data_IF_602977514466
#
_entry.id   IF_602977514466
#
_cell.length_a   1.000
_cell.length_b   1.000
_cell.length_c   1.000
_cell.angle_alpha   90.00
_cell.angle_beta   90.00
_cell.angle_gamma   90.00
#
_symmetry.space_group_name_H-M   'P 1'
#
loop_
_entity.id
_entity.type
_entity.pdbx_description
1 polymer ?
#
# COMPACT_ATOMS: atom_id res chain seq x y z
N UNK A 1 -56.95 -2.33 69.63
CA UNK A 1 -56.60 -3.09 68.65
C UNK A 1 -56.32 -2.75 67.28
N UNK A 2 -55.28 -3.02 67.04
CA UNK A 2 -54.52 -3.55 65.82
C UNK A 2 -54.27 -1.89 65.08
N UNK A 3 -52.74 -1.51 65.03
CA UNK A 3 -52.25 -1.27 63.94
C UNK A 3 -52.42 -1.68 62.61
N UNK A 4 -52.34 -0.85 61.78
CA UNK A 4 -51.24 -1.40 60.67
C UNK A 4 -51.13 -0.39 60.03
N UNK A 5 -49.40 -0.30 59.79
CA UNK A 5 -48.69 0.58 59.15
C UNK A 5 -48.34 0.46 57.24
N UNK A 6 -48.67 1.60 56.96
CA UNK A 6 -48.48 1.89 55.13
C UNK A 6 -46.77 2.55 54.62
N UNK A 7 -46.11 1.96 55.17
CA UNK A 7 -44.87 2.41 54.41
C UNK A 7 -44.78 2.29 52.40
N UNK A 8 -44.63 3.32 52.38
CA UNK A 8 -44.36 3.39 50.60
C UNK A 8 -42.90 3.56 50.33
N UNK A 9 -42.96 2.65 49.66
CA UNK A 9 -41.51 2.62 49.02
C UNK A 9 -41.32 3.33 47.59
N UNK A 10 -40.66 4.49 47.59
CA UNK A 10 -39.87 4.98 46.54
C UNK A 10 -38.77 4.24 45.70
N UNK A 11 -39.15 3.39 44.75
CA UNK A 11 -37.88 3.00 44.14
C UNK A 11 -37.19 3.94 43.48
N UNK A 12 -36.05 4.42 43.29
CA UNK A 12 -35.48 5.12 42.70
C UNK A 12 -35.06 4.17 41.55
N UNK A 13 -35.10 4.31 40.41
CA UNK A 13 -34.46 3.81 39.04
C UNK A 13 -33.42 4.35 39.12
N UNK A 14 -32.13 3.08 39.18
CA UNK A 14 -30.50 3.36 38.62
C UNK A 14 -30.78 3.31 37.15
N UNK A 15 -30.88 3.99 36.16
CA UNK A 15 -30.64 4.08 35.02
C UNK A 15 -28.74 4.07 34.99
N UNK A 16 -29.29 2.59 33.99
CA UNK A 16 -27.86 1.63 33.77
C UNK A 16 -26.62 2.35 32.56
N UNK A 17 -26.24 3.26 33.34
CA UNK A 17 -24.73 4.05 32.65
C UNK A 17 -24.06 2.88 31.07
N UNK A 18 -24.14 1.88 31.22
CA UNK A 18 -23.48 0.76 31.11
C UNK A 18 -23.95 -0.11 29.39
N UNK A 19 -25.21 0.54 28.98
CA UNK A 19 -25.66 -0.04 27.73
C UNK A 19 -25.49 0.88 26.52
N UNK A 20 -24.62 2.08 26.83
CA UNK A 20 -24.46 3.00 25.67
C UNK A 20 -23.27 2.60 24.57
N UNK A 21 -22.11 2.24 25.58
CA UNK A 21 -20.49 1.99 25.05
C UNK A 21 -20.60 0.64 24.80
N UNK A 22 -21.61 -0.35 24.80
CA UNK A 22 -21.09 -1.55 23.57
C UNK A 22 -21.99 -1.78 22.32
N UNK A 23 -22.45 -1.12 21.87
CA UNK A 23 -23.18 -0.64 20.46
C UNK A 23 -21.77 -0.20 19.25
N UNK A 24 -20.93 0.34 19.99
CA UNK A 24 -19.81 0.81 18.71
C UNK A 24 -18.63 -0.53 18.60
N UNK A 25 -18.54 -1.10 19.48
CA UNK A 25 -17.34 -2.20 19.74
C UNK A 25 -17.52 -3.59 18.93
N UNK A 26 -18.68 -4.02 18.89
CA UNK A 26 -18.71 -5.16 17.95
C UNK A 26 -19.35 -5.11 16.81
N UNK A 27 -18.60 -4.26 15.81
CA UNK A 27 -18.62 -3.91 14.26
C UNK A 27 -17.43 -4.26 14.04
N UNK A 28 -16.16 -4.26 14.54
CA UNK A 28 -14.93 -4.45 14.44
C UNK A 28 -14.18 -5.86 14.33
N UNK A 29 -15.20 -6.82 15.02
CA UNK A 29 -14.62 -8.54 15.06
C UNK A 29 -15.66 -9.28 14.13
N UNK A 30 -15.67 -9.00 13.26
CA UNK A 30 -15.93 -9.59 11.94
C UNK A 30 -14.89 -10.92 11.94
N UNK A 31 -15.27 -12.27 12.25
CA UNK A 31 -14.22 -13.27 11.86
C UNK A 31 -13.30 -13.30 11.26
N UNK A 32 -12.06 -13.87 11.77
CA UNK A 32 -10.85 -14.14 10.64
C UNK A 32 -11.31 -14.45 9.41
N UNK A 33 -12.36 -15.52 9.13
CA UNK A 33 -12.69 -16.23 8.13
C UNK A 33 -13.47 -15.66 7.14
N UNK A 34 -14.05 -14.38 7.27
CA UNK A 34 -14.00 -13.57 6.06
C UNK A 34 -13.33 -12.39 5.50
N UNK A 35 -12.06 -12.48 5.58
CA UNK A 35 -11.22 -11.34 5.12
C UNK A 35 -11.30 -11.58 3.82
N UNK A 36 -11.36 -10.48 2.86
CA UNK A 36 -11.46 -10.57 1.38
C UNK A 36 -9.65 -10.64 1.11
N UNK A 37 -9.20 -11.58 0.08
CA UNK A 37 -7.74 -11.95 -0.30
C UNK A 37 -7.49 -10.47 -1.11
N UNK A 38 -6.20 -10.26 -1.07
CA UNK A 38 -5.98 -9.58 -2.10
C UNK A 38 -4.83 -9.43 -2.73
N UNK A 39 -4.81 -9.46 -4.08
CA UNK A 39 -3.73 -9.32 -4.95
C UNK A 39 -2.75 -7.79 -5.26
N UNK A 40 -1.50 -8.07 -5.02
CA UNK A 40 -0.66 -7.32 -5.26
C UNK A 40 0.02 -7.72 -6.62
N UNK A 41 0.21 -6.81 -7.54
CA UNK A 41 0.78 -7.10 -8.64
C UNK A 41 2.29 -6.29 -9.23
N UNK A 42 3.49 -6.85 -9.29
CA UNK A 42 4.19 -6.12 -10.19
C UNK A 42 5.84 -6.22 -9.84
N UNK A 43 6.92 -5.55 -9.27
CA UNK A 43 8.35 -5.74 -9.37
C UNK A 43 8.44 -6.61 -7.74
N UNK A 44 9.37 -7.74 -7.58
CA UNK A 44 9.77 -8.43 -6.91
C UNK A 44 11.08 -8.24 -6.92
N UNK A 45 12.29 -7.23 -6.15
CA UNK A 45 13.58 -7.35 -6.62
C UNK A 45 14.41 -7.05 -5.63
N UNK A 46 15.77 -7.09 -5.37
CA UNK A 46 16.71 -6.73 -4.34
C UNK A 46 17.49 -5.20 -4.48
N UNK A 47 16.89 -4.52 -3.16
CA UNK A 47 17.95 -2.82 -3.20
C UNK A 47 19.58 -3.56 -2.85
N UNK A 48 20.27 -3.10 -3.26
CA UNK A 48 22.14 -3.39 -2.62
C UNK A 48 22.37 -1.51 -2.33
N UNK A 49 22.09 -1.08 -1.17
CA UNK A 49 22.49 -0.32 -0.50
C UNK A 49 23.93 0.14 -0.35
N UNK A 50 24.33 1.17 -0.56
CA UNK A 50 25.93 1.26 -0.74
C UNK A 50 25.71 1.87 1.07
N UNK A 51 27.01 1.23 1.95
CA UNK A 51 27.06 1.57 3.34
C UNK A 51 28.14 2.39 3.56
N UNK A 52 28.58 2.86 2.66
CA UNK A 52 30.34 3.93 2.37
C UNK A 52 29.86 4.77 2.45
N UNK A 53 29.91 5.90 3.25
CA UNK A 53 29.80 7.15 3.27
C UNK A 53 30.46 8.04 2.14
N UNK A 54 29.26 8.77 1.53
CA UNK A 54 30.13 9.48 0.03
C UNK A 54 30.82 9.15 -0.58
N UNK A 55 30.23 7.93 -1.07
CA UNK A 55 30.50 6.96 -2.11
C UNK A 55 29.91 6.78 -3.42
N UNK A 56 30.61 6.77 -4.50
CA UNK A 56 29.43 6.64 -5.84
C UNK A 56 29.51 5.20 -5.59
N UNK A 57 28.20 4.51 -6.71
CA UNK A 57 28.55 3.57 -6.85
C UNK A 57 29.52 2.93 -7.52
N UNK A 58 30.65 3.62 -8.19
CA UNK A 58 31.71 3.19 -8.71
C UNK A 58 32.52 2.77 -7.66
N UNK A 59 32.59 3.54 -6.61
CA UNK A 59 33.75 3.44 -5.79
C UNK A 59 33.54 2.73 -4.54
N UNK A 60 32.19 2.35 -4.34
CA UNK A 60 31.70 1.49 -3.11
C UNK A 60 31.76 0.22 -3.11
N UNK A 61 32.53 -0.52 -2.04
CA UNK A 61 32.89 -1.14 -2.06
C UNK A 61 31.77 -2.69 -0.54
N UNK A 62 30.50 -2.37 -0.23
CA UNK A 62 30.51 -2.52 0.50
C UNK A 62 28.91 -2.26 0.94
N UNK A 63 27.89 -3.46 0.60
CA UNK A 63 26.47 -3.30 0.08
C UNK A 63 25.33 -3.86 0.50
N UNK A 64 24.24 -3.08 1.77
CA UNK A 64 23.64 -4.27 2.63
C UNK A 64 22.45 -4.31 1.49
N UNK A 65 22.37 -5.70 1.38
CA UNK A 65 21.28 -6.77 0.60
C UNK A 65 20.01 -6.22 1.36
N UNK A 66 18.76 -5.83 0.61
CA UNK A 66 17.45 -6.03 1.01
C UNK A 66 16.69 -6.37 0.19
N UNK A 67 15.31 -7.13 0.53
CA UNK A 67 14.17 -7.12 -0.53
C UNK A 67 13.62 -5.99 -0.40
N UNK A 68 13.34 -5.78 -1.89
CA UNK A 68 12.47 -4.66 -2.34
C UNK A 68 11.24 -4.66 -3.63
N UNK A 69 10.85 -3.75 -3.88
CA UNK A 69 9.63 -4.05 -4.60
C UNK A 69 8.47 -3.36 -4.11
N UNK A 70 7.93 -1.73 -4.53
CA UNK A 70 6.89 -1.87 -4.27
C UNK A 70 5.96 -1.91 -4.36
N UNK A 71 4.92 -3.09 -5.17
CA UNK A 71 4.25 -4.11 -4.48
C UNK A 71 4.38 -5.53 -3.45
N UNK A 72 5.57 -5.65 -3.64
CA UNK A 72 5.84 -6.38 -2.80
C UNK A 72 6.35 -5.83 -1.01
N UNK A 73 6.76 -4.61 -0.88
CA UNK A 73 6.30 -3.69 0.43
C UNK A 73 5.31 -3.81 0.77
N UNK A 74 4.25 -3.44 -0.23
CA UNK A 74 2.63 -3.28 0.00
C UNK A 74 2.42 -4.88 0.84
N UNK A 75 2.31 -5.90 -0.13
CA UNK A 75 2.00 -6.88 0.16
C UNK A 75 2.47 -7.64 1.63
N UNK A 76 3.66 -7.34 1.68
CA UNK A 76 4.69 -7.68 3.24
C UNK A 76 3.83 -6.76 4.42
N UNK A 77 3.35 -5.50 3.93
CA UNK A 77 2.35 -4.74 5.19
C UNK A 77 1.29 -4.93 5.43
N UNK A 78 0.66 -5.71 4.18
CA UNK A 78 -0.70 -6.15 4.58
C UNK A 78 -0.64 -7.47 5.39
N UNK A 79 0.24 -8.21 5.04
CA UNK A 79 0.43 -9.73 5.61
C UNK A 79 1.17 -9.67 7.46
N UNK A 80 1.87 -8.30 7.83
CA UNK A 80 1.99 -8.17 8.82
C UNK A 80 1.39 -6.86 9.70
N UNK A 81 -0.08 -7.16 9.30
CA UNK A 81 -1.46 -6.45 9.75
C UNK A 81 -2.21 -7.39 10.05
N UNK A 82 -2.00 -8.40 9.42
CA UNK A 82 -2.76 -10.01 9.59
C UNK A 82 -3.75 -10.19 8.35
N UNK A 83 -3.61 -9.46 7.13
CA UNK A 83 -4.09 -9.56 6.15
C UNK A 83 -4.17 -10.30 5.21
N UNK A 84 -4.56 -11.21 4.23
CA UNK A 84 -4.85 -12.63 3.61
C UNK A 84 -4.19 -11.56 1.91
N UNK A 85 -2.81 -11.74 1.69
CA UNK A 85 -2.24 -11.31 0.45
C UNK A 85 -1.49 -11.87 -0.77
N UNK A 86 -1.50 -12.18 -1.54
CA UNK A 86 -0.88 -12.74 -2.85
C UNK A 86 -0.31 -11.90 -3.39
N UNK A 87 1.55 -12.12 -3.95
CA UNK A 87 2.20 -11.16 -4.94
C UNK A 87 2.92 -11.77 -6.01
N UNK A 88 1.79 -11.25 -7.67
CA UNK A 88 1.89 -11.59 -8.18
C UNK A 88 3.41 -10.76 -9.26
N UNK A 89 4.42 -11.54 -9.28
CA UNK A 89 6.10 -11.10 -9.64
C UNK A 89 6.37 -12.34 -10.75
N UNK A 90 7.70 -12.08 -11.14
CA UNK A 90 8.41 -12.18 -11.84
C UNK A 90 9.93 -12.93 -10.87
N UNK A 91 10.77 -13.19 -10.89
CA UNK A 91 12.12 -12.98 -10.16
C UNK A 91 12.89 -14.43 -11.10
N UNK A 92 14.34 -14.30 -11.20
CA UNK A 92 14.92 -14.99 -11.39
C UNK A 92 15.13 -16.36 -10.60
N UNK A 93 15.69 -17.58 -11.27
CA UNK A 93 16.05 -19.25 -10.65
C UNK A 93 17.51 -18.53 -10.29
N UNK A 94 17.85 -17.73 -9.14
CA UNK A 94 19.11 -17.34 -8.99
C UNK A 94 18.62 -17.48 -6.86
N UNK A 95 19.67 -17.25 -6.42
CA UNK A 95 20.08 -17.11 -4.92
C UNK A 95 19.04 -15.69 -4.49
N UNK A 96 19.03 -14.92 -4.86
CA UNK A 96 18.03 -13.48 -4.76
C UNK A 96 16.51 -13.73 -5.10
N UNK A 97 16.23 -14.52 -6.05
CA UNK A 97 14.88 -14.61 -6.32
C UNK A 97 14.45 -15.55 -5.38
N UNK A 98 14.70 -16.71 -4.74
CA UNK A 98 14.76 -17.53 -3.32
C UNK A 98 15.00 -16.76 -2.57
N UNK A 99 15.45 -16.00 -1.96
CA UNK A 99 15.83 -15.28 -0.99
C UNK A 99 14.64 -14.45 -0.86
N UNK A 100 13.88 -13.68 -1.78
CA UNK A 100 12.76 -12.63 -2.13
C UNK A 100 11.65 -13.85 -1.40
N UNK A 101 11.45 -14.49 -2.45
CA UNK A 101 10.17 -15.55 -2.11
C UNK A 101 10.13 -16.42 -0.78
N UNK A 102 11.65 -16.14 -0.13
CA UNK A 102 11.69 -16.98 1.53
C UNK A 102 11.17 -15.65 2.39
N UNK A 103 11.67 -14.67 2.46
CA UNK A 103 11.06 -13.50 3.03
C UNK A 103 9.89 -12.89 3.48
N UNK A 104 9.18 -13.28 1.77
CA UNK A 104 8.01 -13.45 1.59
C UNK A 104 6.77 -13.94 2.44
N UNK A 105 7.41 -15.35 2.33
CA UNK A 105 6.81 -15.95 3.05
C UNK A 105 6.74 -16.22 4.47
N UNK A 106 7.93 -15.72 4.83
CA UNK A 106 8.20 -15.25 6.78
C UNK A 106 7.24 -14.09 6.80
N UNK A 107 6.45 -13.77 6.51
CA UNK A 107 5.84 -12.71 6.26
C UNK A 107 4.47 -12.83 5.69
N UNK A 108 4.06 -14.01 5.63
CA UNK A 108 2.87 -14.84 5.67
C UNK A 108 2.26 -14.19 4.74
N UNK A 109 2.59 -13.68 3.06
CA UNK A 109 2.68 -13.67 2.02
C UNK A 109 2.67 -14.35 1.25
N UNK A 110 1.29 -14.45 0.49
CA UNK A 110 1.31 -16.25 -0.36
C UNK A 110 2.08 -15.81 -1.61
N UNK A 111 3.15 -16.59 -1.74
CA UNK A 111 3.92 -16.11 -3.59
C UNK A 111 3.63 -17.72 -4.29
N UNK A 112 2.50 -17.96 -4.47
CA UNK A 112 2.02 -18.63 -5.70
C UNK A 112 2.02 -18.39 -6.65
N UNK A 113 1.53 -17.35 -7.06
CA UNK A 113 1.62 -16.21 -8.11
C UNK A 113 3.42 -15.54 -8.27
N UNK A 114 4.06 -16.22 -7.71
CA UNK A 114 5.60 -15.46 -8.26
C UNK A 114 6.05 -16.38 -8.97
N UNK A 115 6.28 -16.62 -10.61
CA UNK A 115 7.03 -17.21 -11.24
C UNK A 115 8.62 -17.00 -11.00
N UNK A 116 9.07 -18.08 -11.65
CA UNK A 116 10.67 -18.04 -11.45
C UNK A 116 11.22 -18.28 -12.84
N UNK A 117 11.69 -17.21 -13.41
CA UNK A 117 12.83 -17.19 -14.62
C UNK A 117 13.72 -17.71 -14.85
N UNK A 118 14.36 -19.06 -15.56
CA UNK A 118 15.42 -19.63 -15.57
C UNK A 118 16.57 -19.38 -16.63
N UNK A 119 15.96 -17.77 -17.08
CA UNK A 119 16.93 -17.43 -18.63
C UNK A 119 17.26 -15.96 -17.93
N UNK A 120 16.26 -15.11 -16.97
CA UNK A 120 16.79 -13.76 -16.98
C UNK A 120 17.31 -13.65 -14.70
N UNK A 121 17.91 -13.09 -14.73
CA UNK A 121 18.42 -12.84 -12.87
C UNK A 121 17.38 -11.90 -12.30
N UNK A 122 17.66 -12.14 -11.16
CA UNK A 122 15.97 -11.29 -10.20
C UNK A 122 16.82 -10.12 -10.50
N UNK A 123 15.66 -8.74 -10.81
CA UNK A 123 15.93 -7.77 -10.66
C UNK A 123 16.76 -7.00 -9.55
N UNK A 124 17.81 -6.15 -9.89
CA UNK A 124 18.57 -5.25 -8.68
C UNK A 124 18.60 -4.04 -9.13
N UNK A 125 18.42 -3.49 -8.06
CA UNK A 125 18.55 -1.95 -8.05
C UNK A 125 19.92 -1.95 -6.73
N UNK A 126 20.80 -0.81 -7.26
CA UNK A 126 21.78 -0.43 -6.62
C UNK A 126 21.30 1.22 -6.51
N UNK A 127 21.72 1.69 -4.69
CA UNK A 127 21.80 3.09 -4.62
C UNK A 127 22.88 2.93 -3.31
N UNK A 128 23.11 4.73 -3.49
CA UNK A 128 24.02 5.40 -2.52
C UNK A 128 23.43 6.47 -2.74
N UNK A 129 23.93 6.92 -1.34
CA UNK A 129 23.30 8.12 -0.43
C UNK A 129 25.05 9.11 -0.09
N UNK A 130 24.44 10.44 -0.70
CA UNK A 130 25.69 11.10 -0.88
C UNK A 130 25.47 12.08 0.32
N UNK A 131 25.64 12.49 1.03
CA UNK A 131 25.94 13.69 1.86
C UNK A 131 25.03 15.18 2.08
N UNK A 132 25.26 15.25 0.62
CA UNK A 132 24.50 16.56 0.06
C UNK A 132 23.25 15.84 -0.38
N UNK A 133 22.78 14.48 -0.12
CA UNK A 133 21.18 14.31 -0.07
C UNK A 133 21.23 13.78 -1.32
N UNK A 134 22.32 13.86 -2.87
CA UNK A 134 22.19 13.32 -4.04
C UNK A 134 22.61 11.33 -3.51
N UNK A 135 21.52 10.79 -4.41
CA UNK A 135 21.55 9.77 -4.59
C UNK A 135 21.95 9.28 -6.22
N UNK A 136 23.42 8.34 -5.94
CA UNK A 136 23.73 7.71 -7.19
C UNK A 136 22.69 6.19 -7.43
N UNK A 137 22.22 6.05 -8.66
CA UNK A 137 20.99 5.29 -8.14
C UNK A 137 21.22 4.25 -9.53
N UNK A 138 21.89 2.66 -9.80
CA UNK A 138 21.54 1.81 -10.90
C UNK A 138 20.60 1.13 -11.20
N UNK A 139 19.81 0.99 -12.22
CA UNK A 139 18.73 -0.23 -12.38
C UNK A 139 19.07 -1.09 -12.82
N UNK A 140 19.03 -2.55 -12.63
CA UNK A 140 19.76 -3.42 -13.85
C UNK A 140 18.08 -4.44 -13.85
N UNK A 141 17.46 -3.68 -14.57
CA UNK A 141 15.77 -4.47 -14.71
C UNK A 141 16.31 -5.83 -15.38
N UNK A 142 15.28 -6.76 -14.96
CA UNK A 142 15.63 -8.49 -15.48
C UNK A 142 14.20 -9.46 -15.30
N UNK A 143 14.34 -10.09 -14.63
CA UNK A 143 13.36 -11.03 -14.11
C UNK A 143 11.75 -10.25 -14.01
N UNK A 144 11.64 -9.31 -13.60
CA UNK A 144 10.74 -8.54 -13.42
C UNK A 144 9.77 -7.97 -14.73
N UNK A 145 10.44 -7.56 -15.58
CA UNK A 145 10.04 -7.34 -17.18
C UNK A 145 9.29 -8.56 -17.84
N UNK A 146 9.93 -9.75 -17.30
CA UNK A 146 9.30 -10.73 -18.26
C UNK A 146 7.76 -11.55 -17.58
N UNK A 147 7.44 -10.71 -16.45
CA UNK A 147 6.47 -11.25 -16.23
C UNK A 147 5.39 -11.22 -17.42
N UNK A 148 4.12 -12.37 -17.70
CA UNK A 148 3.63 -12.59 -18.54
C UNK A 148 2.16 -12.76 -18.71
N UNK A 149 1.07 -12.67 -19.65
CA UNK A 149 -0.21 -12.98 -19.25
C UNK A 149 -0.43 -14.72 -19.13
N UNK A 150 0.42 -15.68 -19.68
CA UNK A 150 0.75 -16.80 -19.37
C UNK A 150 1.21 -17.28 -17.77
N UNK A 151 1.77 -16.37 -17.03
CA UNK A 151 2.23 -16.72 -15.97
C UNK A 151 0.71 -16.53 -15.48
N UNK A 152 0.53 -15.56 -16.12
CA UNK A 152 -1.08 -14.88 -14.93
C UNK A 152 -2.51 -15.80 -15.27
N UNK A 153 -2.14 -16.38 -16.20
CA UNK A 153 -2.88 -17.93 -16.11
C UNK A 153 -2.91 -19.31 -15.67
N UNK A 154 -2.12 -19.19 -14.91
CA UNK A 154 -1.94 -20.06 -13.89
C UNK A 154 -3.04 -19.36 -12.41
N UNK A 155 -3.33 -18.29 -12.35
CA UNK A 155 -3.39 -17.25 -10.87
C UNK A 155 -5.84 -17.33 -11.45
N UNK A 156 -6.34 -18.29 -10.47
CA UNK A 156 -7.14 -18.01 -10.73
C UNK A 156 -7.90 -16.69 -9.94
N UNK A 157 -8.10 -15.60 -10.57
CA UNK A 157 -8.30 -14.29 -10.20
C UNK A 157 -9.13 -14.09 -9.53
N UNK A 158 -10.25 -14.99 -9.44
CA UNK A 158 -11.72 -15.05 -9.05
C UNK A 158 -11.96 -15.02 -7.17
N UNK A 159 -10.66 -15.43 -6.95
CA UNK A 159 -10.34 -15.79 -5.17
C UNK A 159 -9.92 -14.45 -4.84
N UNK A 160 -10.05 -13.66 -5.83
CA UNK A 160 -9.40 -11.73 -5.12
C UNK A 160 -10.60 -10.99 -5.21
N UNK A 161 -10.69 -10.32 -4.08
CA UNK A 161 -11.21 -9.13 -4.16
C UNK A 161 -11.13 -7.43 -4.25
N UNK A 162 -9.85 -7.42 -4.03
CA UNK A 162 -9.14 -6.46 -4.12
C UNK A 162 -8.00 -6.77 -4.95
N UNK A 163 -7.46 -6.09 -5.58
CA UNK A 163 -6.17 -5.68 -7.02
C UNK A 163 -5.68 -4.53 -6.65
N UNK A 164 -4.29 -4.22 -6.37
CA UNK A 164 -3.34 -3.25 -6.18
C UNK A 164 -2.55 -3.50 -7.18
N UNK A 165 -2.12 -2.47 -7.73
CA UNK A 165 -1.47 -2.29 -8.58
C UNK A 165 -0.26 -1.01 -8.39
N UNK A 166 0.73 -1.30 -7.72
CA UNK A 166 1.54 -0.31 -7.34
C UNK A 166 2.77 -0.61 -7.83
N UNK A 167 2.87 -0.89 -8.92
CA UNK A 167 4.75 -0.89 -9.49
C UNK A 167 5.09 0.16 -10.02
N UNK A 168 6.40 0.53 -10.00
CA UNK A 168 7.23 1.20 -10.27
C UNK A 168 7.91 1.31 -11.50
N UNK A 169 7.77 -0.19 -12.25
CA UNK A 169 8.61 -0.55 -13.18
C UNK A 169 7.48 -1.17 -14.16
N UNK A 170 5.87 -1.23 -13.82
CA UNK A 170 4.82 -2.14 -14.85
C UNK A 170 4.83 -1.20 -16.02
N UNK A 171 5.29 0.33 -15.72
CA UNK A 171 5.22 0.88 -17.09
C UNK A 171 6.34 1.55 -18.28
N UNK A 172 7.21 0.97 -17.36
CA UNK A 172 8.13 0.70 -18.27
C UNK A 172 8.41 -0.71 -19.55
N UNK A 173 9.05 -0.56 -20.51
CA UNK A 173 8.84 -1.72 -21.63
C UNK A 173 9.09 -2.68 -21.16
N UNK A 174 8.63 -3.58 -21.68
CA UNK A 174 8.42 -5.24 -21.20
C UNK A 174 7.57 -6.20 -21.60
N UNK A 175 6.90 -7.23 -20.77
CA UNK A 175 5.82 -8.46 -20.66
C UNK A 175 5.22 -8.00 -19.44
N UNK A 176 5.87 -7.22 -18.75
CA UNK A 176 4.93 -6.92 -17.22
C UNK A 176 4.14 -5.68 -17.47
N UNK A 177 4.23 -4.88 -18.46
CA UNK A 177 3.61 -3.56 -19.23
C UNK A 177 2.47 -4.55 -19.48
N UNK A 178 2.33 -5.31 -20.54
CA UNK A 178 0.96 -5.55 -21.16
C UNK A 178 -0.03 -6.53 -20.30
N UNK A 179 0.86 -7.30 -19.13
CA UNK A 179 0.37 -7.91 -18.01
C UNK A 179 -0.54 -7.08 -17.18
N UNK A 180 0.52 -6.17 -16.63
CA UNK A 180 -0.39 -4.83 -15.88
C UNK A 180 -1.55 -4.41 -16.41
N UNK A 181 -1.88 -4.29 -17.79
CA UNK A 181 -2.94 -3.72 -18.19
C UNK A 181 -3.94 -5.18 -18.40
N UNK A 182 -3.26 -5.67 -18.48
CA UNK A 182 -4.63 -7.85 -18.92
C UNK A 182 -5.12 -7.59 -17.40
N UNK A 183 -4.42 -7.80 -16.48
CA UNK A 183 -4.63 -8.31 -15.44
C UNK A 183 -5.88 -7.18 -14.67
N UNK A 184 -5.37 -5.59 -15.57
CA UNK A 184 -6.30 -4.43 -14.40
C UNK A 184 -8.09 -4.67 -15.55
N UNK A 185 -7.90 -5.27 -16.28
CA UNK A 185 -8.77 -5.52 -17.42
C UNK A 185 -9.62 -6.94 -16.59
N UNK A 186 -9.27 -7.21 -16.65
CA UNK A 186 -9.51 -8.64 -16.25
C UNK A 186 -10.40 -8.75 -14.72
N UNK A 187 -9.16 -7.92 -13.50
CA UNK A 187 -9.87 -7.80 -12.35
C UNK A 187 -11.09 -6.79 -12.22
N UNK A 188 -11.50 -6.00 -13.20
CA UNK A 188 -12.77 -4.93 -13.59
C UNK A 188 -13.28 -5.91 -13.99
N UNK A 189 -13.11 -6.79 -15.08
CA UNK A 189 -14.69 -8.01 -15.43
C UNK A 189 -14.51 -8.66 -14.13
N UNK A 190 -14.51 -8.90 -12.77
CA UNK A 190 -14.42 -9.94 -12.27
C UNK A 190 -15.09 -8.87 -10.80
N UNK A 191 -15.40 -7.42 -10.88
CA UNK A 191 -15.73 -6.75 -10.00
C UNK A 191 -14.78 -6.48 -8.67
N UNK A 192 -13.19 -6.86 -8.97
CA UNK A 192 -12.69 -6.47 -8.19
C UNK A 192 -12.55 -4.94 -7.68
N UNK A 193 -12.09 -4.59 -6.35
CA UNK A 193 -11.86 -3.34 -5.42
C UNK A 193 -10.63 -3.34 -6.18
N UNK A 194 -10.14 -1.93 -7.43
CA UNK A 194 -8.96 -1.21 -8.09
C UNK A 194 -8.56 -0.46 -6.83
N UNK A 195 -6.98 -0.72 -6.59
CA UNK A 195 -5.98 0.20 -5.80
C UNK A 195 -5.10 0.26 -6.64
N UNK A 196 -4.65 1.85 -6.73
CA UNK A 196 -3.70 2.25 -7.44
C UNK A 196 -2.53 3.37 -6.91
N UNK A 197 -1.20 2.87 -6.98
CA UNK A 197 0.02 3.67 -6.60
C UNK A 197 0.91 4.05 -7.54
N UNK A 198 0.81 4.87 -7.87
CA UNK A 198 1.63 5.20 -9.57
C UNK A 198 3.36 5.00 -8.87
N UNK A 199 3.83 5.05 -8.07
CA UNK A 199 5.31 5.15 -7.36
C UNK A 199 6.14 5.25 -8.41
N UNK A 200 6.23 6.64 -9.12
CA UNK A 200 6.84 7.82 -9.45
C UNK A 200 8.37 7.71 -9.53
N UNK A 201 9.38 7.06 -10.04
CA UNK A 201 10.91 7.23 -9.83
C UNK A 201 11.71 7.69 -11.26
N UNK A 202 11.98 8.92 -10.61
CA UNK A 202 12.51 9.55 -11.90
C UNK A 202 13.13 9.20 -12.87
N UNK A 203 14.31 8.56 -12.04
CA UNK A 203 15.80 8.07 -12.85
C UNK A 203 15.50 6.71 -13.58
N UNK A 204 14.39 6.34 -13.62
CA UNK A 204 13.50 4.90 -14.63
C UNK A 204 12.78 5.79 -15.60
N UNK A 205 12.13 6.80 -15.37
CA UNK A 205 11.61 7.27 -16.33
C UNK A 205 12.28 8.07 -17.94
N UNK A 206 13.49 8.89 -16.87
CA UNK A 206 14.13 10.18 -18.00
C UNK A 206 13.24 10.63 -18.34
N UNK A 207 13.50 10.88 -19.82
CA UNK A 207 12.58 11.24 -20.90
C UNK A 207 11.20 10.67 -21.65
N UNK A 208 10.59 9.59 -20.62
CA UNK A 208 9.67 8.88 -20.94
C UNK A 208 8.55 9.48 -20.30
N UNK A 209 8.85 10.36 -19.30
CA UNK A 209 7.95 11.11 -18.42
C UNK A 209 6.30 11.22 -18.76
N UNK A 210 6.22 11.89 -20.00
CA UNK A 210 4.58 11.83 -20.41
C UNK A 210 4.27 9.93 -20.24
N UNK A 211 4.65 9.27 -21.05
CA UNK A 211 4.15 8.20 -20.59
C UNK A 211 3.94 7.57 -19.63
N UNK A 212 4.49 7.83 -18.55
CA UNK A 212 4.35 7.88 -17.03
C UNK A 212 3.20 9.04 -16.97
N UNK A 213 2.86 9.64 -16.92
CA UNK A 213 1.66 10.42 -17.22
C UNK A 213 0.34 9.95 -17.66
N UNK A 214 0.97 9.87 -18.69
CA UNK A 214 -0.57 9.30 -19.72
C UNK A 214 -0.98 8.05 -18.76
N UNK A 215 -0.39 7.09 -18.74
CA UNK A 215 -0.75 5.52 -17.94
C UNK A 215 -1.24 5.58 -16.96
N UNK A 216 -0.64 6.46 -16.14
CA UNK A 216 -1.09 6.73 -14.81
C UNK A 216 -2.31 7.52 -14.63
N UNK A 217 -3.02 8.28 -15.35
CA UNK A 217 -3.97 9.31 -15.46
C UNK A 217 -4.97 7.94 -15.72
N UNK A 218 -4.70 7.30 -16.83
CA UNK A 218 -5.58 5.54 -17.42
C UNK A 218 -6.12 4.95 -16.09
N UNK A 219 -4.82 4.68 -15.33
CA UNK A 219 -5.01 3.35 -13.63
C UNK A 219 -5.82 4.40 -12.95
N UNK A 220 -6.08 5.47 -12.68
CA UNK A 220 -6.26 6.69 -12.01
C UNK A 220 -7.74 6.66 -12.12
N UNK A 221 -8.21 6.58 -13.35
CA UNK A 221 -9.67 6.76 -13.97
C UNK A 221 -10.35 5.20 -14.13
N UNK A 222 -9.81 4.12 -13.63
CA UNK A 222 -10.50 3.07 -13.04
C UNK A 222 -9.85 2.69 -12.27
N UNK A 223 -9.63 3.12 -11.21
CA UNK A 223 -9.29 2.63 -9.90
C UNK A 223 -10.71 3.08 -8.69
N UNK A 224 -10.65 2.52 -7.81
CA UNK A 224 -11.77 3.14 -6.85
C UNK A 224 -11.43 3.72 -5.57
N UNK A 225 -9.93 3.50 -5.24
CA UNK A 225 -8.85 3.97 -4.81
C UNK A 225 -7.59 4.12 -5.29
N UNK A 226 -7.03 5.61 -5.21
CA UNK A 226 -5.60 5.63 -5.49
C UNK A 226 -4.68 6.14 -4.56
N UNK A 227 -3.46 6.24 -4.16
CA UNK A 227 -2.42 7.24 -3.12
C UNK A 227 -1.87 7.67 -4.27
N UNK A 228 -1.15 8.97 -4.08
CA UNK A 228 -0.18 9.69 -4.83
C UNK A 228 0.56 10.37 -3.73
N UNK A 229 1.82 10.41 -3.83
CA UNK A 229 2.82 11.64 -3.11
C UNK A 229 2.31 13.15 -3.73
N UNK A 230 2.67 14.17 -2.98
CA UNK A 230 2.51 15.58 -2.95
C UNK A 230 2.58 15.68 -4.51
N UNK A 231 4.03 15.29 -4.68
CA UNK A 231 5.32 15.23 -6.19
C UNK A 231 4.40 14.63 -7.51
N UNK A 232 3.58 13.45 -6.78
CA UNK A 232 3.47 12.58 -8.00
C UNK A 232 2.05 13.49 -8.41
N UNK A 233 1.40 13.99 -7.56
CA UNK A 233 -0.19 14.38 -7.73
C UNK A 233 0.30 15.99 -8.45
N UNK A 234 1.41 16.68 -8.51
CA UNK A 234 1.80 17.93 -9.36
C UNK A 234 2.77 17.19 -10.36
N UNK A 235 2.95 16.48 -10.16
CA UNK A 235 3.44 15.54 -11.95
C UNK A 235 2.56 15.28 -12.78
N UNK A 236 1.58 14.76 -12.29
CA UNK A 236 0.17 13.89 -13.15
C UNK A 236 -0.54 15.17 -13.19
N UNK A 237 -1.04 15.90 -12.63
CA UNK A 237 -1.66 17.10 -12.92
C UNK A 237 -1.06 18.24 -13.72
N UNK A 238 0.16 18.52 -13.45
CA UNK A 238 0.84 19.90 -13.90
C UNK A 238 0.71 21.36 -13.23
N UNK A 239 -0.19 20.85 -11.44
CA UNK A 239 -0.82 22.14 -10.96
C UNK A 239 0.59 21.78 -9.80
N UNK A 240 0.19 23.22 -9.58
CA UNK A 240 2.03 23.33 -8.63
C UNK A 240 1.40 23.38 -6.86
N UNK A 241 0.41 23.13 -6.72
CA UNK A 241 0.06 23.53 -4.91
C UNK A 241 -1.34 22.42 -4.66
N UNK A 242 -1.49 21.70 -3.15
CA UNK A 242 -1.81 20.50 -3.60
C UNK A 242 -3.64 20.56 -3.76
N UNK A 243 -4.28 22.01 -3.66
CA UNK A 243 -5.64 22.32 -3.91
C UNK A 243 -6.09 21.99 -4.88
N UNK A 244 -5.40 22.57 -5.83
CA UNK A 244 -5.53 22.90 -7.66
C UNK A 244 -5.28 21.17 -8.15
N UNK A 245 -3.99 20.59 -7.51
CA UNK A 245 -3.71 19.27 -8.03
C UNK A 245 -5.33 18.09 -7.45
N UNK A 246 -5.37 18.34 -6.21
CA UNK A 246 -6.68 17.12 -5.75
C UNK A 246 -7.78 17.82 -6.54
N UNK A 247 -8.09 18.98 -6.89
CA UNK A 247 -9.59 19.88 -7.93
C UNK A 247 -9.14 19.02 -9.66
N UNK A 248 -7.95 18.71 -10.25
CA UNK A 248 -7.50 18.00 -11.27
C UNK A 248 -7.96 16.62 -11.39
N UNK A 249 -7.53 15.83 -10.21
CA UNK A 249 -7.56 14.88 -9.88
C UNK A 249 -8.95 14.37 -9.97
N UNK A 250 -9.58 15.02 -8.37
CA UNK A 250 -11.64 14.98 -8.89
C UNK A 250 -12.01 14.52 -10.23
N UNK A 251 -11.31 16.04 -10.82
CA UNK A 251 -12.10 15.94 -12.63
C UNK A 251 -12.08 14.74 -12.90
N UNK A 252 -10.80 13.99 -13.03
CA UNK A 252 -10.51 12.77 -13.52
C UNK A 252 -10.88 11.64 -13.20
N UNK A 253 -11.61 11.22 -11.75
CA UNK A 253 -11.75 10.19 -11.29
C UNK A 253 -12.86 10.15 -10.22
N UNK A 254 -13.75 9.18 -10.20
CA UNK A 254 -14.62 9.63 -8.69
C UNK A 254 -14.32 8.55 -7.62
N UNK A 255 -12.63 7.85 -7.71
CA UNK A 255 -11.92 7.45 -6.41
C UNK A 255 -12.10 7.80 -5.56
N UNK A 256 -12.27 7.66 -4.13
CA UNK A 256 -11.44 7.71 -3.25
C UNK A 256 -10.03 7.88 -3.42
N UNK A 257 -8.97 9.03 -2.87
CA UNK A 257 -8.19 9.59 -3.00
C UNK A 257 -7.32 10.12 -1.88
N UNK A 258 -6.14 9.52 -1.17
CA UNK A 258 -5.22 10.18 -0.42
C UNK A 258 -4.27 11.26 -1.29
N UNK A 259 -3.74 11.99 -1.00
CA UNK A 259 -2.50 12.90 -1.54
C UNK A 259 -1.39 12.60 -0.06
N UNK A 260 -0.74 11.91 0.05
CA UNK A 260 0.65 12.20 0.78
C UNK A 260 1.33 13.25 1.07
N UNK A 261 1.39 14.16 2.27
CA UNK A 261 2.28 15.66 2.44
C UNK A 261 3.42 14.56 2.70
N UNK A 262 4.03 13.85 3.43
CA UNK A 262 5.00 13.57 4.36
C UNK A 262 4.52 13.88 5.85
N UNK A 263 5.10 14.05 6.82
CA UNK A 263 4.99 14.45 8.41
C UNK A 263 3.88 15.17 8.72
N UNK A 264 3.20 16.04 7.28
CA UNK A 264 2.04 16.32 7.74
C UNK A 264 0.63 15.68 7.48
N UNK A 265 0.52 14.32 7.01
CA UNK A 265 -0.11 13.27 6.79
C UNK A 265 -1.02 13.48 5.89
N UNK A 266 -1.93 13.15 5.16
CA UNK A 266 -2.53 13.00 3.74
C UNK A 266 -3.58 13.73 3.72
N UNK A 267 -3.92 14.31 2.46
CA UNK A 267 -4.89 14.93 1.64
C UNK A 267 -6.02 13.98 1.16
N UNK A 268 -6.91 14.19 2.34
CA UNK A 268 -7.64 12.99 1.42
C UNK A 268 -9.50 13.62 0.74
N UNK A 269 -9.58 13.28 -0.20
CA UNK A 269 -10.54 13.21 -0.91
C UNK A 269 -11.34 12.07 -1.55
N UNK A 270 -12.86 12.79 -0.96
CA UNK A 270 -14.04 11.45 -2.07
C UNK A 270 -14.59 12.18 -2.43
N UNK A 271 -15.92 11.49 -2.91
CA UNK A 271 -16.48 12.39 -3.80
C UNK A 271 -18.01 13.55 -2.83
N UNK A 272 -17.22 13.65 -1.61
CA UNK A 272 -18.50 14.23 -0.59
C UNK A 272 -18.07 15.71 -0.40
N UNK A 273 -16.40 15.33 0.15
CA UNK A 273 -16.00 16.34 0.90
C UNK A 273 -14.03 16.14 0.76
N UNK A 274 -13.52 17.24 0.65
CA UNK A 274 -12.22 17.39 1.15
C UNK A 274 -11.45 17.34 3.10
N UNK A 275 -10.72 16.31 3.20
CA UNK A 275 -9.84 17.22 4.16
C UNK A 275 -8.13 16.87 4.42
N UNK A 276 -7.69 17.51 5.20
CA UNK A 276 -6.21 17.00 6.01
C UNK A 276 -6.82 16.14 6.97
N UNK A 277 -6.17 14.99 6.85
CA UNK A 277 -6.15 14.09 7.85
C UNK A 277 -4.83 13.92 8.65
N UNK A 278 -4.45 14.63 9.55
CA UNK A 278 -3.07 14.60 10.28
C UNK A 278 -2.13 13.48 10.19
N UNK A 279 -0.62 13.96 10.18
CA UNK A 279 0.15 13.02 10.19
C UNK A 279 0.70 12.63 11.77
N UNK A 280 1.14 11.85 12.10
CA UNK A 280 2.03 11.23 13.19
C UNK A 280 3.36 11.63 13.65
N UNK A 281 3.38 12.28 14.61
CA UNK A 281 5.02 13.02 14.65
C UNK A 281 5.70 11.64 15.28
N UNK A 282 6.75 11.66 14.49
CA UNK A 282 8.24 10.38 14.63
C UNK A 282 9.09 10.82 14.85
N UNK A 283 10.22 10.39 15.27
CA UNK A 283 11.11 10.74 14.87
C UNK A 283 12.59 9.89 13.50
N UNK A 284 12.07 10.27 12.51
CA UNK A 284 12.80 9.66 10.97
C UNK A 284 13.84 9.37 11.22
N UNK A 285 13.99 7.52 10.77
CA UNK A 285 15.30 7.35 10.80
C UNK A 285 15.66 6.87 9.41
N UNK A 286 14.66 6.43 8.54
CA UNK A 286 14.13 6.08 7.05
C UNK A 286 12.89 5.92 6.77
N UNK A 287 12.75 6.68 5.40
CA UNK A 287 11.00 6.70 4.95
C UNK A 287 10.94 5.56 3.85
N UNK A 288 12.10 4.95 3.56
CA UNK A 288 11.55 3.76 2.49
C UNK A 288 10.53 2.93 3.21
N UNK A 289 9.47 2.85 2.26
CA UNK A 289 8.70 2.22 2.19
C UNK A 289 6.91 2.59 3.18
N UNK A 290 7.43 4.10 3.93
CA UNK A 290 6.18 4.59 4.48
C UNK A 290 4.89 4.74 3.74
N UNK A 291 5.49 4.95 1.87
CA UNK A 291 4.14 5.06 1.52
C UNK A 291 3.41 3.71 1.24
N UNK A 292 3.96 2.14 1.21
CA UNK A 292 3.71 1.56 1.31
C UNK A 292 2.97 1.09 2.29
N UNK A 293 3.92 0.71 3.48
CA UNK A 293 3.03 0.35 4.46
C UNK A 293 1.49 1.58 4.53
N UNK A 294 1.34 2.59 3.99
CA UNK A 294 0.22 3.23 4.14
C UNK A 294 -0.59 2.59 3.69
N UNK A 295 -0.52 2.35 1.66
CA UNK A 295 -1.30 1.62 1.22
C UNK A 295 -1.87 0.25 2.19
N UNK A 296 -0.75 -0.03 2.58
CA UNK A 296 -0.83 -1.70 3.09
C UNK A 296 -1.89 -2.06 4.17
N UNK A 297 -1.77 -0.69 5.24
CA UNK A 297 -2.76 -0.30 5.63
C UNK A 297 -3.99 -0.15 5.47
N UNK A 298 -4.51 0.76 4.82
CA UNK A 298 -5.79 0.96 3.75
C UNK A 298 -6.23 -0.01 3.47
N UNK A 299 -5.82 -1.24 2.37
CA UNK A 299 -6.16 -2.28 2.03
C UNK A 299 -6.11 -3.29 3.06
N UNK A 300 -5.38 -3.11 3.98
CA UNK A 300 -6.30 -4.35 5.17
C UNK A 300 -7.23 -4.05 5.78
N UNK A 301 -7.67 -3.01 6.02
CA UNK A 301 -8.81 -2.03 6.56
C UNK A 301 -10.03 -2.65 5.58
N UNK A 302 -9.85 -1.87 4.22
CA UNK A 302 -10.72 -2.27 3.14
C UNK A 302 -11.11 -3.97 3.38
N UNK A 303 -9.87 -4.73 3.58
CA UNK A 303 -10.44 -6.09 3.08
C UNK A 303 -11.33 -6.91 4.45
N UNK A 304 -11.78 -5.96 4.96
CA UNK A 304 -12.78 -6.56 6.37
C UNK A 304 -13.86 -6.03 5.46
N UNK A 305 -14.23 -5.46 4.39
CA UNK A 305 -15.63 -4.97 3.61
C UNK A 305 -15.65 -5.97 2.01
N UNK A 306 -16.66 -5.99 2.13
CA UNK A 306 -17.08 -6.58 0.47
C UNK A 306 -17.24 -5.50 -0.33
N UNK A 307 -16.31 -5.64 -1.54
CA UNK A 307 -16.61 -4.21 -2.72
C UNK A 307 -17.50 -3.48 -2.68
N UNK A 308 -18.60 -4.00 -2.43
CA UNK A 308 -19.52 -3.42 -2.42
C UNK A 308 -20.10 -2.74 -1.00
N UNK A 309 -19.80 -2.68 0.30
CA UNK A 309 -20.14 -2.04 1.37
C UNK A 309 -18.94 -0.89 1.34
N UNK A 310 -17.27 -1.39 0.31
CA UNK A 310 -16.54 -0.22 0.57
C UNK A 310 -17.14 1.29 0.02
N UNK A 311 -18.02 0.85 -1.33
CA UNK A 311 -18.58 2.01 -1.95
C UNK A 311 -19.41 3.23 -1.12
N UNK A 312 -20.05 2.39 -0.28
CA UNK A 312 -20.67 3.03 0.52
C UNK A 312 -20.60 3.78 2.44
N UNK A 313 -18.85 3.37 2.26
CA UNK A 313 -17.62 3.83 3.59
C UNK A 313 -18.24 5.70 3.90
N UNK A 314 -18.07 5.90 4.28
CA UNK A 314 -18.65 7.63 4.77
C UNK A 314 -17.38 8.50 4.64
N UNK A 315 -17.40 9.81 4.70
CA UNK A 315 -15.90 10.16 5.05
C UNK A 315 -15.88 10.51 6.31
N UNK A 316 -16.18 9.53 7.31
CA UNK A 316 -15.83 9.62 8.72
C UNK A 316 -15.13 7.98 8.86
N UNK A 317 -15.65 7.12 7.93
CA UNK A 317 -14.82 5.90 8.12
C UNK A 317 -13.42 5.95 7.34
N UNK A 318 -13.61 6.46 6.21
CA UNK A 318 -12.23 7.00 5.15
C UNK A 318 -11.21 7.94 5.78
N UNK A 319 -11.73 8.99 7.30
CA UNK A 319 -10.37 9.64 8.36
C UNK A 319 -10.17 8.36 8.79
N UNK A 320 -10.33 7.61 9.24
CA UNK A 320 -10.40 6.64 10.24
C UNK A 320 -9.13 5.42 9.48
N UNK A 321 -9.39 5.31 8.41
CA UNK A 321 -8.77 4.15 7.87
C UNK A 321 -7.54 5.29 7.51
N UNK A 322 -7.20 6.18 6.68
CA UNK A 322 -6.46 7.08 6.73
C UNK A 322 -5.36 7.34 8.13
N UNK A 323 -6.75 7.73 9.01
CA UNK A 323 -5.93 7.85 10.07
C UNK A 323 -4.81 6.84 10.58
N UNK A 324 -5.34 5.78 10.65
CA UNK A 324 -4.70 4.30 10.63
C UNK A 324 -3.52 4.15 9.66
N UNK A 325 -3.47 4.14 8.13
CA UNK A 325 -2.59 4.40 7.43
C UNK A 325 -1.50 5.70 7.94
N UNK A 326 -1.51 6.53 8.29
CA UNK A 326 -0.84 6.93 8.57
C UNK A 326 0.02 6.78 10.10
N UNK A 327 -0.50 6.29 10.88
CA UNK A 327 0.33 5.55 11.89
C UNK A 327 1.11 4.53 11.40
N UNK A 328 0.74 3.61 10.15
CA UNK A 328 1.26 2.81 9.92
C UNK A 328 2.22 3.44 9.45
N UNK A 329 2.40 3.91 8.69
CA UNK A 329 3.87 5.35 7.35
C UNK A 329 4.49 5.52 8.70
N UNK A 330 4.39 6.00 9.79
CA UNK A 330 5.14 6.27 10.80
C UNK A 330 5.97 5.97 11.06
N UNK A 331 5.27 4.51 11.79
CA UNK A 331 5.88 3.52 12.52
C UNK A 331 6.90 2.99 11.46
N UNK A 332 6.66 2.93 10.04
CA UNK A 332 7.50 2.14 8.96
C UNK A 332 9.09 3.77 9.44
N UNK A 333 8.50 4.40 9.17
CA UNK A 333 9.99 5.49 9.32
C UNK A 333 11.19 5.42 10.79
N UNK A 334 10.45 4.65 11.96
CA UNK A 334 10.95 4.44 12.84
C UNK A 334 12.34 3.64 12.62
N UNK A 335 12.30 3.10 11.55
CA UNK A 335 13.25 2.08 11.35
C UNK A 335 14.16 1.74 9.89
N UNK A 336 15.27 1.51 9.57
CA UNK A 336 16.23 1.45 8.49
C UNK A 336 15.32 0.03 7.59
N UNK A 337 14.45 0.79 6.26
CA UNK A 337 14.51 0.10 5.42
C UNK A 337 13.11 -1.09 5.52
N UNK A 338 12.30 -0.98 4.28
CA UNK A 338 10.92 -1.32 4.40
C UNK A 338 10.52 -2.59 5.39
N UNK A 339 11.34 -3.41 4.78
CA UNK A 339 10.82 -4.95 5.83
C UNK A 339 11.03 -4.77 6.72
N UNK A 340 12.33 -4.44 7.23
CA UNK A 340 12.74 -4.55 8.62
C UNK A 340 12.00 -3.40 9.35
N UNK A 341 11.29 -2.72 9.19
CA UNK A 341 9.96 -2.27 9.54
C UNK A 341 8.79 -3.26 9.82
N UNK A 342 8.42 -3.26 8.81
CA UNK A 342 7.68 -4.28 8.77
C UNK A 342 7.67 -5.29 10.05
N UNK A 343 8.06 -5.69 10.41
CA UNK A 343 8.57 -6.69 11.28
C UNK A 343 7.90 -5.89 12.92
N UNK A 344 8.07 -4.76 13.15
CA UNK A 344 7.26 -4.30 14.20
C UNK A 344 5.67 -3.58 14.14
N UNK A 345 5.11 -3.51 12.27
CA UNK A 345 3.86 -3.20 12.59
C UNK A 345 2.87 -4.65 12.52
N UNK A 346 2.09 -4.13 13.12
CA UNK A 346 0.95 -4.94 14.05
C UNK A 346 -0.38 -3.97 14.00
N UNK A 347 -1.56 -4.68 13.78
CA UNK A 347 -2.58 -4.16 13.51
C UNK A 347 -3.33 -3.44 15.16
N UNK A 348 -2.57 -3.75 15.97
CA UNK A 348 -2.62 -3.30 16.95
C UNK A 348 -2.31 -1.73 17.70
N UNK A 349 -1.52 -1.17 16.51
CA UNK A 349 -1.30 0.22 16.40
C UNK A 349 -2.35 1.37 16.18
N UNK A 350 -3.53 0.18 15.18
CA UNK A 350 -5.42 1.30 15.30
C UNK A 350 -5.42 1.38 16.56
N UNK A 351 -5.12 0.98 17.74
CA UNK A 351 -6.04 1.34 18.55
C UNK A 351 -5.22 1.50 19.71
N UNK A 352 -3.88 2.32 19.26
CA UNK A 352 -3.27 3.55 20.48
C UNK A 352 -3.49 5.07 19.80
#
# INVERSE_FOLDING_TARGET
>A
MDLKLLSGHKRMEHLNWYSINSINSHHFLRDCNQMNKILCIGEALIDMICTDKNSSLSEGEHFLKKAGGAPTNVAAAIAALGGKVEIAAKVGDDPFGHHLIEVLKKFGVSTNAIAVDPDNFTTIAFVSLMENGERDFYFNRSADRMLTKEDMALIDLSTFSISHFGSATAFLPGALQSTYEYVLREAIKQNHFISFDPNYRELLFGNNKETFIQRSINFIQQSHFFKVSDQEAFLITGKNNLNEAAAAMRAMSNAVFAITIGKEGAFLSTKEKNCIVPGIKVEAVDTTGAGDAFVGAVLFQLSHHSPKDIGTLTIDDWKRIVSNANKAGARTCEYMGAMEAFKHLTNTIFNA
#
